data_IF_203517664918
#
_entry.id   IF_203517664918
#
_cell.length_a   1.000
_cell.length_b   1.000
_cell.length_c   1.000
_cell.angle_alpha   90.00
_cell.angle_beta   90.00
_cell.angle_gamma   90.00
#
_symmetry.space_group_name_H-M   'P 1'
#
loop_
_entity.id
_entity.type
_entity.pdbx_description
1 polymer ?
#
# COMPACT_ATOMS: atom_id res chain seq x y z
N UNK A 1 -31.54 -14.75 11.53
CA UNK A 1 -31.61 -14.07 12.70
C UNK A 1 -30.09 -12.91 12.49
N UNK A 2 -31.13 -11.60 12.62
CA UNK A 2 -29.95 -10.56 12.26
C UNK A 2 -29.70 -10.35 13.49
N UNK A 3 -27.87 -10.28 13.09
CA UNK A 3 -26.75 -9.44 14.17
C UNK A 3 -26.53 -7.90 13.94
N UNK A 4 -26.81 -7.02 15.10
CA UNK A 4 -26.55 -5.77 14.76
C UNK A 4 -24.99 -5.06 14.98
N UNK A 5 -24.49 -4.43 13.58
CA UNK A 5 -23.27 -4.20 13.59
C UNK A 5 -23.21 -2.80 13.80
N UNK A 6 -22.18 -2.14 14.21
CA UNK A 6 -21.53 -0.67 14.33
C UNK A 6 -20.90 -0.41 12.76
N UNK A 7 -20.92 0.34 12.03
CA UNK A 7 -20.49 0.89 10.71
C UNK A 7 -20.43 2.47 10.76
N UNK A 8 -19.13 3.12 10.53
CA UNK A 8 -19.10 4.47 10.55
C UNK A 8 -19.79 5.27 9.95
N UNK A 9 -20.30 6.54 10.43
CA UNK A 9 -21.48 7.01 9.76
C UNK A 9 -21.18 7.27 8.30
N UNK A 10 -20.10 7.99 7.80
CA UNK A 10 -19.56 8.40 6.43
C UNK A 10 -19.61 6.98 5.49
N UNK A 11 -19.31 6.05 6.32
CA UNK A 11 -20.07 4.52 5.35
C UNK A 11 -21.22 4.39 5.18
N UNK A 12 -22.21 4.33 6.27
CA UNK A 12 -23.71 4.27 5.91
C UNK A 12 -24.11 5.10 5.43
N UNK A 13 -23.69 6.51 4.83
CA UNK A 13 -24.13 7.53 4.21
C UNK A 13 -23.13 7.18 2.80
N UNK A 14 -22.38 6.64 2.96
CA UNK A 14 -22.28 6.07 1.38
C UNK A 14 -22.88 4.83 0.77
N UNK A 15 -23.45 3.99 1.60
CA UNK A 15 -24.46 3.10 1.30
C UNK A 15 -25.74 3.67 0.90
N UNK A 16 -26.11 4.23 1.47
CA UNK A 16 -26.89 5.41 1.53
C UNK A 16 -27.56 6.02 0.37
N UNK A 17 -26.36 6.44 -0.23
CA UNK A 17 -26.13 7.10 -1.87
C UNK A 17 -26.21 6.20 -2.66
N UNK A 18 -25.45 4.91 -2.76
CA UNK A 18 -25.17 4.24 -3.58
C UNK A 18 -27.07 3.36 -3.40
N UNK A 19 -27.30 2.97 -2.93
CA UNK A 19 -28.51 1.92 -2.47
C UNK A 19 -29.49 2.47 -2.69
N UNK A 20 -29.95 3.97 -2.99
CA UNK A 20 -30.84 5.39 -3.71
C UNK A 20 -30.39 4.85 -5.29
N UNK A 21 -29.28 4.90 -5.90
CA UNK A 21 -29.19 4.82 -7.38
C UNK A 21 -29.57 3.63 -7.32
N UNK A 22 -29.25 2.52 -6.87
CA UNK A 22 -29.28 0.99 -7.12
C UNK A 22 -31.34 -0.05 -6.72
N UNK A 23 -31.89 0.97 -6.26
CA UNK A 23 -33.57 0.36 -5.57
C UNK A 23 -33.27 -0.26 -4.24
N UNK A 24 -32.37 -0.40 -3.72
CA UNK A 24 -31.68 -0.92 -2.05
C UNK A 24 -31.81 -0.24 -0.82
N UNK A 25 -32.42 -1.47 0.08
CA UNK A 25 -32.04 -0.53 1.79
C UNK A 25 -30.74 -0.55 1.81
N UNK A 26 -30.38 0.64 2.74
CA UNK A 26 -29.00 0.42 2.74
C UNK A 26 -27.63 -0.78 3.84
N UNK A 27 -29.09 -1.78 4.66
CA UNK A 27 -28.70 -2.66 4.78
C UNK A 27 -28.42 -3.29 3.58
N UNK A 28 -29.51 -3.67 2.49
CA UNK A 28 -29.18 -4.34 1.33
C UNK A 28 -28.22 -3.83 0.37
N UNK A 29 -27.79 -2.29 0.46
CA UNK A 29 -26.81 -2.22 -0.50
C UNK A 29 -25.48 -2.75 0.35
N UNK A 30 -25.47 -2.64 1.56
CA UNK A 30 -23.12 -3.11 2.22
C UNK A 30 -23.22 -4.40 2.70
N UNK A 31 -24.38 -5.28 2.20
CA UNK A 31 -24.75 -7.01 2.29
C UNK A 31 -24.46 -7.21 0.73
N UNK A 32 -24.16 -6.40 -0.13
CA UNK A 32 -24.54 -6.75 -1.87
C UNK A 32 -22.99 -6.70 -1.54
N UNK A 33 -22.37 -5.29 -1.08
CA UNK A 33 -20.94 -4.87 -1.21
C UNK A 33 -20.06 -6.11 -0.28
N UNK A 34 -20.78 -6.18 0.66
CA UNK A 34 -20.06 -7.57 1.44
C UNK A 34 -20.08 -9.26 0.64
N UNK A 35 -21.05 -9.36 0.01
CA UNK A 35 -20.93 -10.81 -0.82
C UNK A 35 -19.56 -10.39 -1.99
N UNK A 36 -19.95 -8.90 -2.72
CA UNK A 36 -18.84 -8.78 -3.93
C UNK A 36 -17.78 -8.83 -3.24
N UNK A 37 -17.26 -8.19 -2.10
CA UNK A 37 -15.80 -8.55 -2.04
C UNK A 37 -15.23 -10.24 -1.59
N UNK A 38 -16.43 -10.59 -0.83
CA UNK A 38 -16.15 -12.12 -0.69
C UNK A 38 -15.62 -12.84 -1.69
N UNK A 39 -16.42 -12.62 -2.81
CA UNK A 39 -16.58 -13.13 -4.61
C UNK A 39 -15.41 -12.77 -5.08
N UNK A 40 -14.66 -11.64 -4.64
CA UNK A 40 -13.11 -11.17 -5.34
C UNK A 40 -12.00 -11.88 -4.22
N UNK A 41 -12.64 -12.07 -3.13
CA UNK A 41 -11.10 -12.73 -2.26
C UNK A 41 -11.51 -14.24 -2.65
N UNK A 42 -12.29 -14.39 -3.35
CA UNK A 42 -12.61 -16.24 -3.55
C UNK A 42 -12.15 -16.68 -5.26
N UNK A 43 -12.15 -15.44 -5.98
CA UNK A 43 -11.63 -15.30 -7.53
C UNK A 43 -9.98 -15.87 -7.52
N UNK A 44 -10.00 -16.92 -8.20
CA UNK A 44 -8.54 -17.39 -8.97
C UNK A 44 -8.09 -16.74 -10.14
N UNK A 45 -6.78 -15.40 -8.98
CA UNK A 45 -6.30 -14.63 -9.68
C UNK A 45 -5.83 -13.47 -8.93
N UNK A 46 -6.83 -13.62 -7.72
CA UNK A 46 -6.60 -12.21 -6.71
C UNK A 46 -6.14 -13.09 -5.35
N UNK A 47 -4.50 -12.75 -4.81
CA UNK A 47 -4.28 -14.06 -3.76
C UNK A 47 -3.87 -12.66 -3.14
N UNK A 48 -4.59 -12.66 -1.80
CA UNK A 48 -4.41 -11.70 -0.28
C UNK A 48 -2.92 -12.14 0.20
N UNK A 49 -2.39 -13.30 -0.08
CA UNK A 49 -0.93 -13.55 0.07
C UNK A 49 0.07 -12.61 -0.55
N UNK A 50 -0.11 -12.67 -1.70
CA UNK A 50 0.88 -11.83 -2.37
C UNK A 50 0.40 -10.40 -2.58
N UNK A 51 -0.77 -9.87 -1.66
CA UNK A 51 -0.81 -8.42 -1.25
C UNK A 51 -0.06 -8.16 -0.29
N UNK A 52 -0.24 -9.26 0.96
CA UNK A 52 0.68 -9.18 2.04
C UNK A 52 2.23 -9.14 1.96
N UNK A 53 2.55 -10.52 1.00
CA UNK A 53 3.83 -10.34 0.48
C UNK A 53 4.49 -9.15 0.24
N UNK A 54 3.96 -8.40 -0.75
CA UNK A 54 4.19 -7.24 -1.68
C UNK A 54 4.22 -6.15 0.03
N UNK A 55 2.95 -5.97 0.61
CA UNK A 55 3.57 -4.99 2.01
C UNK A 55 4.38 -4.97 2.61
N UNK A 56 4.66 -6.72 2.98
CA UNK A 56 6.28 -7.07 3.98
C UNK A 56 7.25 -6.76 3.09
N UNK A 57 6.92 -6.37 1.79
CA UNK A 57 8.95 -5.74 1.55
C UNK A 57 9.55 -7.39 0.94
N UNK A 58 8.32 -8.96 0.72
CA UNK A 58 8.92 -10.01 0.23
C UNK A 58 9.10 -9.99 -1.40
N UNK A 59 7.76 -8.85 -2.05
CA UNK A 59 7.86 -9.19 -3.16
C UNK A 59 7.72 -7.60 -3.69
N UNK A 60 8.17 -7.34 -4.68
CA UNK A 60 7.70 -6.10 -5.68
C UNK A 60 6.55 -5.91 -5.33
N UNK A 61 5.82 -4.23 -5.53
CA UNK A 61 4.73 -4.01 -5.47
C UNK A 61 3.90 -4.04 -7.19
N UNK A 62 5.39 -3.88 -7.87
CA UNK A 62 5.15 -4.26 -9.50
C UNK A 62 4.90 -5.23 -9.93
N UNK A 63 5.02 -6.48 -9.05
CA UNK A 63 4.62 -7.71 -9.50
C UNK A 63 3.17 -8.10 -9.22
N UNK A 64 2.32 -7.05 -8.72
CA UNK A 64 0.87 -7.46 -8.38
C UNK A 64 0.27 -7.28 -9.34
N UNK A 65 -0.79 -7.46 -9.34
CA UNK A 65 -2.07 -7.28 -10.77
C UNK A 65 -2.62 -5.85 -10.38
N UNK A 66 -3.38 -4.75 -11.49
CA UNK A 66 -3.62 -4.05 -11.44
C UNK A 66 -4.93 -4.18 -10.49
N UNK A 67 -5.51 -4.97 -9.87
CA UNK A 67 -6.48 -4.96 -8.18
C UNK A 67 -6.04 -5.30 -7.45
N UNK A 68 -4.94 -5.67 -6.89
CA UNK A 68 -3.86 -5.98 -6.03
C UNK A 68 -3.45 -4.92 -5.47
N UNK A 69 -3.00 -4.35 -6.75
CA UNK A 69 -1.92 -3.13 -6.45
C UNK A 69 -3.22 -1.73 -5.88
N UNK A 70 -4.27 -1.99 -6.00
CA UNK A 70 -5.19 -1.01 -5.88
C UNK A 70 -5.56 -1.06 -3.76
N UNK A 71 -5.81 -2.59 -3.93
CA UNK A 71 -5.97 -2.82 -2.57
C UNK A 71 -4.40 -3.27 -1.93
N UNK A 72 -3.58 -3.36 -2.25
CA UNK A 72 -2.38 -2.95 -1.43
C UNK A 72 -2.24 -1.69 -1.11
N UNK A 73 -2.28 -0.38 -2.10
CA UNK A 73 -2.35 1.17 -1.66
C UNK A 73 -3.15 0.91 -0.64
N UNK A 74 -4.60 0.81 -0.84
CA UNK A 74 -5.94 1.24 0.22
C UNK A 74 -5.36 0.33 2.20
N UNK A 75 -4.41 -0.68 1.71
CA UNK A 75 -4.15 -1.19 3.15
C UNK A 75 -3.09 -0.84 3.57
N UNK A 76 -1.94 0.08 2.89
CA UNK A 76 -0.99 0.80 2.91
C UNK A 76 -1.24 2.07 3.79
N UNK A 77 -2.52 3.01 3.27
CA UNK A 77 -3.35 3.89 3.63
C UNK A 77 -3.76 3.84 5.00
N UNK A 78 -4.47 2.99 5.22
CA UNK A 78 -5.30 2.33 5.92
C UNK A 78 -3.95 2.30 7.52
N UNK A 79 -2.99 1.92 7.33
CA UNK A 79 -1.81 1.44 7.90
C UNK A 79 -1.03 3.15 8.36
N UNK A 80 -0.77 3.44 7.26
CA UNK A 80 -0.05 5.21 7.03
C UNK A 80 -0.89 5.89 8.46
N UNK A 81 -2.11 5.77 8.64
CA UNK A 81 -3.33 6.55 8.74
C UNK A 81 -3.29 6.40 10.48
N UNK A 82 -2.91 5.37 10.71
CA UNK A 82 -2.77 4.47 12.37
C UNK A 82 -1.59 4.53 12.73
N UNK A 83 -0.40 4.95 11.88
CA UNK A 83 1.29 4.79 12.52
C UNK A 83 0.87 5.95 13.89
N UNK A 84 1.50 5.35 15.03
CA UNK A 84 2.35 6.09 15.81
C UNK A 84 3.39 7.49 15.04
N UNK A 85 2.45 8.31 15.82
CA UNK A 85 3.02 9.71 15.18
C UNK A 85 4.28 10.17 15.68
N UNK A 86 5.09 9.06 16.41
CA UNK A 86 6.27 9.36 17.28
C UNK A 86 7.20 9.72 16.57
N UNK A 87 7.48 10.20 15.32
CA UNK A 87 8.91 9.77 14.59
C UNK A 87 9.97 10.96 15.29
N UNK A 88 10.36 10.70 15.94
CA UNK A 88 11.42 11.11 16.91
C UNK A 88 12.62 10.53 16.81
N UNK A 89 13.68 11.59 17.54
CA UNK A 89 15.28 11.21 16.75
C UNK A 89 15.58 9.47 17.29
N UNK A 90 15.10 9.07 18.23
CA UNK A 90 15.10 7.69 18.70
C UNK A 90 14.20 6.46 17.64
N UNK A 91 13.43 7.10 16.98
CA UNK A 91 12.94 5.87 15.96
C UNK A 91 13.65 6.31 14.69
N UNK A 92 14.33 7.68 14.04
CA UNK A 92 15.33 7.53 13.23
C UNK A 92 16.95 6.87 13.17
N UNK A 93 17.37 6.91 14.58
CA UNK A 93 18.10 6.21 14.85
C UNK A 93 18.20 4.78 14.54
N UNK A 94 16.65 3.72 14.96
CA UNK A 94 16.98 2.39 15.23
C UNK A 94 16.89 2.22 13.36
N UNK A 95 16.04 3.15 12.91
CA UNK A 95 15.90 2.65 11.05
C UNK A 95 17.97 2.52 10.47
N UNK A 96 18.55 3.60 11.17
CA UNK A 96 20.08 3.85 10.68
C UNK A 96 20.62 2.79 10.50
N UNK A 97 20.79 2.35 12.24
CA UNK A 97 21.44 1.18 12.75
C UNK A 97 20.86 0.10 11.61
N UNK A 98 20.00 -0.50 11.42
CA UNK A 98 18.86 -1.48 10.78
C UNK A 98 19.76 -1.10 9.03
N UNK A 99 19.99 -0.11 8.82
CA UNK A 99 20.71 0.07 7.23
C UNK A 99 19.70 -0.03 6.56
N UNK A 100 18.46 0.72 6.95
CA UNK A 100 17.35 0.97 5.95
C UNK A 100 17.57 2.44 5.74
N UNK A 101 17.53 2.64 4.47
CA UNK A 101 17.49 3.65 3.77
C UNK A 101 16.47 4.57 4.15
N UNK A 102 16.75 5.74 4.87
CA UNK A 102 16.02 6.93 5.36
C UNK A 102 15.98 8.17 4.24
N UNK A 103 14.89 8.09 3.66
CA UNK A 103 14.50 8.93 2.44
C UNK A 103 13.49 10.41 3.05
N UNK A 104 14.01 11.28 3.05
CA UNK A 104 13.03 12.18 3.75
C UNK A 104 13.79 13.34 3.82
N UNK A 105 13.11 14.73 3.93
CA UNK A 105 14.15 15.94 4.46
C UNK A 105 13.85 16.12 6.22
N UNK A 106 15.09 15.60 6.52
CA UNK A 106 15.03 16.13 7.94
C UNK A 106 14.74 17.99 7.92
N UNK A 107 13.80 18.39 8.37
CA UNK A 107 14.26 19.63 8.76
C UNK A 107 15.67 20.65 9.60
N UNK A 108 16.12 20.71 8.68
CA UNK A 108 17.52 21.22 9.15
C UNK A 108 18.84 20.83 8.09
N UNK A 109 18.69 19.04 7.38
CA UNK A 109 19.68 18.95 6.45
C UNK A 109 19.26 19.04 4.93
N UNK A 110 19.34 20.50 4.17
CA UNK A 110 19.33 20.51 3.06
C UNK A 110 20.41 19.78 2.25
N UNK A 111 19.84 18.73 1.50
CA UNK A 111 20.87 18.25 0.25
C UNK A 111 22.30 18.21 0.83
N UNK A 112 22.98 16.95 0.93
CA UNK A 112 23.99 16.26 0.92
C UNK A 112 23.06 14.88 0.44
N UNK A 113 23.08 14.60 -0.85
CA UNK A 113 22.71 14.21 -2.65
C UNK A 113 24.18 13.31 -2.29
N UNK A 114 24.27 12.15 -1.66
CA UNK A 114 25.05 10.79 -1.69
C UNK A 114 25.14 10.37 -3.66
N UNK A 115 25.86 11.38 -4.60
CA UNK A 115 26.30 10.69 -5.48
C UNK A 115 26.76 8.98 -5.28
N UNK A 116 25.69 8.17 -6.06
CA UNK A 116 26.05 7.12 -5.95
C UNK A 116 26.96 6.33 -6.76
N UNK A 117 28.11 6.31 -6.71
CA UNK A 117 29.68 6.36 -7.46
C UNK A 117 29.18 4.86 -8.01
N UNK A 118 28.62 4.64 -9.33
CA UNK A 118 28.12 3.35 -9.97
C UNK A 118 29.76 3.10 -10.80
N UNK A 119 30.54 2.65 -9.70
CA UNK A 119 31.83 1.56 -10.45
C UNK A 119 30.75 0.62 -11.65
N UNK A 120 30.69 1.41 -12.56
CA UNK A 120 30.74 0.04 -13.68
C UNK A 120 32.12 0.38 -14.86
N UNK A 121 33.23 -1.05 -13.83
CA UNK A 121 34.53 -1.10 -14.62
C UNK A 121 34.12 -1.98 -15.79
N UNK A 122 35.10 -1.74 -16.91
CA UNK A 122 34.94 -2.85 -18.03
C UNK A 122 34.40 -4.59 -18.35
N UNK A 123 33.88 -3.82 -19.44
CA UNK A 123 33.29 -4.77 -20.32
C UNK A 123 33.03 -4.02 -21.75
N UNK A 124 34.18 -3.40 -22.14
CA UNK A 124 34.40 -3.01 -23.38
C UNK A 124 35.54 -2.07 -23.95
N UNK A 125 36.72 -3.19 -23.54
CA UNK A 125 37.80 -3.15 -24.55
C UNK A 125 37.71 -3.46 -26.12
N UNK A 126 38.17 -2.30 -26.76
CA UNK A 126 39.03 -2.86 -27.76
C UNK A 126 37.79 -3.23 -29.60
N UNK A 127 37.34 -2.07 -29.89
CA UNK A 127 37.37 -2.37 -31.38
C UNK A 127 37.15 -0.95 -31.64
N UNK A 128 37.81 -0.65 -32.83
CA UNK A 128 37.55 0.75 -33.68
C UNK A 128 37.77 2.07 -33.34
N UNK A 129 38.96 2.68 -34.01
CA UNK A 129 39.65 3.63 -34.77
C UNK A 129 41.04 3.74 -34.25
N UNK A 130 42.11 3.13 -35.29
CA UNK A 130 41.86 2.77 -36.90
C UNK A 130 41.40 4.03 -37.45
#
# INVERSE_FOLDING_TARGET
MSSAIKLSAEFVDLARGEGRVMGRSIAGQVEHWARLGRAVERAPGFAYERIHAALSAQTPIDDLTADEQAVALAKLEDYLEHLPRNRDARFFAKLRVAGAPVHGVIEGDRGRRREATTRRSAHKAARRRG
#
